data_IF_358069148281
#
_entry.id   IF_358069148281
#
_cell.length_a   1.000
_cell.length_b   1.000
_cell.length_c   1.000
_cell.angle_alpha   90.00
_cell.angle_beta   90.00
_cell.angle_gamma   90.00
#
_symmetry.space_group_name_H-M   'P 1'
#
loop_
_entity.id
_entity.type
_entity.pdbx_description
1 polymer ?
#
# COMPACT_ATOMS: atom_id res chain seq x y z
N UNK A 1 54.78 22.95 24.48
CA UNK A 1 54.17 24.16 23.63
C UNK A 1 53.55 23.38 22.33
N UNK A 2 52.04 23.25 22.18
CA UNK A 2 51.05 23.85 21.15
C UNK A 2 51.33 22.39 20.02
N UNK A 3 50.41 21.29 20.50
CA UNK A 3 49.63 20.19 19.55
C UNK A 3 48.55 21.19 18.48
N UNK A 4 48.40 21.37 17.18
CA UNK A 4 47.48 21.47 16.76
C UNK A 4 46.21 20.33 16.82
N UNK A 5 45.14 20.78 17.09
CA UNK A 5 44.14 19.89 16.59
C UNK A 5 43.36 20.43 15.50
N UNK A 6 43.30 19.54 14.49
CA UNK A 6 42.55 19.67 13.25
C UNK A 6 41.85 18.65 13.35
N UNK A 7 40.31 19.11 13.77
CA UNK A 7 39.57 17.98 13.86
C UNK A 7 38.76 18.90 12.33
N UNK A 8 38.50 18.41 11.46
CA UNK A 8 37.99 18.84 9.97
C UNK A 8 36.63 18.27 10.30
N UNK A 9 35.20 18.26 10.88
CA UNK A 9 34.37 18.05 11.21
C UNK A 9 33.79 17.71 9.67
N UNK A 10 33.51 17.34 8.84
CA UNK A 10 33.12 16.95 7.43
C UNK A 10 31.63 17.06 7.50
N UNK A 11 31.07 17.89 7.62
CA UNK A 11 29.29 17.79 8.00
C UNK A 11 28.94 17.39 6.31
N UNK A 12 28.63 15.85 6.33
CA UNK A 12 27.97 15.70 5.28
C UNK A 12 26.37 16.10 4.99
N UNK A 13 26.89 17.58 3.82
CA UNK A 13 25.08 18.38 3.55
C UNK A 13 23.97 17.32 2.99
N UNK A 14 23.20 16.60 4.42
CA UNK A 14 22.67 15.51 3.83
C UNK A 14 21.45 15.73 2.87
N UNK A 15 21.81 16.14 1.21
CA UNK A 15 20.66 16.47 0.88
C UNK A 15 19.89 15.51 0.50
N UNK A 16 18.60 16.52 0.69
CA UNK A 16 17.50 16.27 0.70
C UNK A 16 16.91 15.34 -0.86
N UNK A 17 16.86 13.80 -1.18
CA UNK A 17 16.37 13.29 -2.00
C UNK A 17 14.66 13.24 -1.87
N UNK A 18 14.44 13.84 -2.77
CA UNK A 18 12.66 13.89 -2.73
C UNK A 18 11.91 12.69 -3.87
N UNK A 19 11.42 12.04 -3.28
CA UNK A 19 10.57 10.69 -4.06
C UNK A 19 9.86 11.23 -4.42
N UNK A 20 9.03 10.44 -6.19
CA UNK A 20 8.28 10.69 -6.99
C UNK A 20 7.47 9.35 -6.48
N UNK A 21 6.10 9.37 -7.20
CA UNK A 21 5.82 7.99 -7.54
C UNK A 21 6.52 7.06 -8.74
N UNK A 22 7.73 7.81 -9.45
CA UNK A 22 8.06 7.70 -10.03
C UNK A 22 9.46 6.74 -10.03
N UNK A 23 10.04 7.56 -8.20
CA UNK A 23 11.24 6.45 -7.73
C UNK A 23 10.93 5.27 -7.69
N UNK A 24 11.84 4.15 -7.85
CA UNK A 24 11.67 3.13 -7.77
C UNK A 24 12.21 2.44 -6.31
N UNK A 25 11.69 1.68 -5.35
CA UNK A 25 12.36 0.77 -4.51
C UNK A 25 13.62 0.43 -4.61
N UNK A 26 14.56 0.59 -3.98
CA UNK A 26 16.21 0.05 -3.73
C UNK A 26 16.06 -0.74 -2.71
N UNK A 27 17.72 -1.68 -3.52
CA UNK A 27 17.79 -2.83 -1.71
C UNK A 27 18.30 -1.85 -0.72
N UNK A 28 18.92 -1.15 -0.87
CA UNK A 28 19.79 0.14 0.08
C UNK A 28 18.25 1.11 0.83
N UNK A 29 16.98 0.62 0.53
CA UNK A 29 16.09 1.49 1.58
C UNK A 29 15.84 0.49 2.42
N UNK A 30 16.05 -0.90 2.20
CA UNK A 30 15.55 -1.79 3.28
C UNK A 30 16.81 -1.58 4.88
N UNK A 31 16.26 -1.21 5.74
CA UNK A 31 16.52 -2.07 6.86
C UNK A 31 16.10 -3.24 7.67
N UNK A 32 16.87 -4.39 8.24
CA UNK A 32 16.68 -5.66 8.82
C UNK A 32 16.79 -5.53 10.27
N UNK A 33 16.02 -5.92 11.29
CA UNK A 33 16.22 -5.66 12.74
C UNK A 33 15.22 -6.41 13.30
N UNK A 34 15.82 -7.68 14.35
CA UNK A 34 15.09 -8.13 14.92
C UNK A 34 13.89 -9.05 14.16
N UNK A 35 14.11 -9.76 13.16
CA UNK A 35 13.10 -10.37 11.88
C UNK A 35 11.85 -9.33 11.46
N UNK A 36 12.24 -8.07 11.58
CA UNK A 36 11.57 -7.18 10.64
C UNK A 36 12.30 -6.51 10.07
N UNK A 37 11.70 -6.22 8.52
CA UNK A 37 11.90 -5.34 7.83
C UNK A 37 11.00 -3.80 7.97
N UNK A 38 12.54 -2.95 8.11
CA UNK A 38 12.20 -1.67 8.06
C UNK A 38 12.43 -0.98 6.09
N UNK A 39 11.84 0.34 6.22
CA UNK A 39 12.65 1.48 4.71
C UNK A 39 12.92 2.57 5.57
N UNK A 40 14.37 3.08 5.45
CA UNK A 40 14.89 4.30 5.28
C UNK A 40 13.70 5.23 5.69
N UNK A 41 13.39 6.16 6.07
CA UNK A 41 12.36 7.69 6.28
C UNK A 41 12.96 8.03 4.87
N UNK A 42 12.01 8.79 4.50
CA UNK A 42 12.19 9.56 2.64
C UNK A 42 10.95 10.27 2.38
N UNK A 43 12.15 11.36 2.33
CA UNK A 43 10.81 12.15 1.39
C UNK A 43 9.88 11.85 0.39
N UNK A 44 8.68 12.28 0.11
CA UNK A 44 7.71 12.21 -0.56
C UNK A 44 6.71 12.72 -1.14
N UNK A 45 7.12 13.20 -2.93
CA UNK A 45 5.84 14.02 -2.97
C UNK A 45 4.94 13.56 -3.62
N UNK A 46 3.11 13.94 -3.38
CA UNK A 46 2.29 13.46 -3.51
C UNK A 46 2.22 14.40 -4.92
N UNK A 47 1.41 14.26 -6.22
CA UNK A 47 1.40 14.74 -6.87
C UNK A 47 -0.64 14.46 -7.52
N UNK A 48 -1.19 15.71 -7.59
CA UNK A 48 -2.35 15.49 -8.03
C UNK A 48 -3.12 17.05 -8.79
N UNK A 49 -4.04 16.33 -9.99
CA UNK A 49 -4.84 17.80 -10.45
C UNK A 49 -5.71 18.03 -10.19
N UNK A 50 -6.04 19.50 -10.02
CA UNK A 50 -7.29 20.29 -9.78
C UNK A 50 -8.53 19.29 -10.66
N UNK A 51 -9.21 18.76 -9.37
CA UNK A 51 -10.73 18.55 -9.80
C UNK A 51 -11.56 19.62 -9.67
N UNK A 52 -12.54 19.56 -10.59
CA UNK A 52 -13.82 20.08 -10.94
C UNK A 52 -14.90 20.69 -9.60
N UNK A 53 -14.33 18.97 -8.75
CA UNK A 53 -15.40 19.38 -7.68
C UNK A 53 -14.78 20.22 -6.71
N UNK A 54 -13.38 20.29 -7.07
CA UNK A 54 -12.25 21.19 -6.23
C UNK A 54 -12.02 22.24 -6.34
N UNK A 55 -12.63 22.95 -7.63
CA UNK A 55 -12.76 24.36 -7.90
C UNK A 55 -13.41 25.34 -7.23
N UNK A 56 -12.68 26.07 -6.81
CA UNK A 56 -13.07 27.09 -5.60
C UNK A 56 -13.08 26.89 -4.21
N UNK A 57 -12.43 25.71 -3.89
CA UNK A 57 -11.74 25.74 -2.41
C UNK A 57 -11.09 26.39 -2.05
N UNK A 58 -10.98 26.93 -0.95
CA UNK A 58 -9.64 27.13 -0.46
C UNK A 58 -8.31 26.12 -0.38
N UNK A 59 -7.17 25.98 -0.87
CA UNK A 59 -6.20 24.90 -0.48
C UNK A 59 -6.25 24.34 0.56
N UNK A 60 -6.29 24.87 1.92
CA UNK A 60 -6.23 24.20 2.93
C UNK A 60 -7.49 23.34 3.46
N UNK A 61 -8.70 24.00 3.12
CA UNK A 61 -10.17 23.36 3.05
C UNK A 61 -10.22 22.18 2.13
N UNK A 62 -9.56 22.38 1.16
CA UNK A 62 -9.64 20.91 0.15
C UNK A 62 -8.88 20.04 1.02
N UNK A 63 -7.33 20.60 1.29
CA UNK A 63 -6.89 19.01 2.11
C UNK A 63 -7.25 18.93 3.34
N UNK A 64 -8.48 19.72 3.79
CA UNK A 64 -9.05 19.14 4.94
C UNK A 64 -9.83 17.81 4.42
N UNK A 65 -10.73 18.05 3.54
CA UNK A 65 -12.49 18.05 3.39
C UNK A 65 -12.05 16.56 2.84
N UNK A 66 -11.16 16.29 1.48
CA UNK A 66 -11.00 15.31 0.98
C UNK A 66 -9.67 14.26 1.27
N UNK A 67 -8.96 14.60 2.07
CA UNK A 67 -8.24 14.14 2.74
C UNK A 67 -7.74 13.98 4.15
N UNK A 68 -8.60 13.71 4.80
CA UNK A 68 -9.13 13.31 6.43
C UNK A 68 -7.84 12.81 7.19
N UNK A 69 -6.71 12.47 6.76
CA UNK A 69 -5.61 11.83 7.69
C UNK A 69 -4.56 12.55 8.21
N UNK A 70 -4.42 13.80 8.52
CA UNK A 70 -4.05 15.13 9.48
C UNK A 70 -5.11 15.62 10.00
N UNK A 71 -4.85 16.52 10.92
CA UNK A 71 -5.61 17.89 11.27
C UNK A 71 -5.64 19.15 10.36
N UNK A 72 -6.38 19.98 10.30
CA UNK A 72 -6.87 21.29 9.85
C UNK A 72 -5.10 21.92 9.87
N UNK A 73 -4.89 22.45 10.94
CA UNK A 73 -3.62 22.98 11.66
C UNK A 73 -2.64 22.45 10.98
N UNK A 74 -2.22 21.01 10.33
CA UNK A 74 -1.11 20.67 9.71
C UNK A 74 -1.24 21.19 8.27
N UNK A 75 -2.51 21.46 7.47
CA UNK A 75 -2.43 21.47 6.32
C UNK A 75 -2.16 23.01 6.17
N UNK A 76 -2.68 23.98 7.32
CA UNK A 76 -1.84 25.56 7.36
C UNK A 76 -0.68 25.47 7.47
N UNK A 77 -0.03 24.22 8.36
CA UNK A 77 1.13 25.15 8.45
C UNK A 77 1.96 24.38 7.03
N UNK A 78 1.66 23.30 6.72
CA UNK A 78 2.10 22.90 5.17
C UNK A 78 1.98 23.45 4.15
N UNK A 79 1.21 24.42 4.21
CA UNK A 79 1.10 25.55 3.00
C UNK A 79 1.78 26.36 3.23
N UNK A 80 2.04 26.88 4.46
CA UNK A 80 3.07 28.09 5.14
C UNK A 80 4.43 27.83 4.67
N UNK A 81 5.00 26.65 5.31
CA UNK A 81 6.05 26.41 5.36
C UNK A 81 6.60 25.69 3.86
N UNK A 82 5.11 25.76 2.56
CA UNK A 82 5.73 25.47 1.18
C UNK A 82 5.36 23.61 1.33
N UNK A 83 5.64 22.90 2.01
CA UNK A 83 5.26 21.81 1.44
C UNK A 83 3.94 21.18 1.24
N UNK A 84 3.25 21.97 0.38
CA UNK A 84 1.76 22.17 -0.30
C UNK A 84 2.16 23.16 -1.09
N UNK A 85 2.37 22.86 -2.75
CA UNK A 85 2.42 24.03 -3.71
C UNK A 85 1.26 23.87 -4.79
N UNK A 86 1.22 24.81 -5.56
CA UNK A 86 0.15 24.03 -6.90
C UNK A 86 1.03 25.43 -8.21
N UNK A 87 1.04 24.58 -8.90
CA UNK A 87 1.78 25.20 -9.97
C UNK A 87 3.46 25.26 -9.92
N UNK A 88 3.80 24.61 -8.72
CA UNK A 88 5.14 24.71 -8.06
C UNK A 88 5.56 25.68 -6.96
N UNK A 89 4.43 26.68 -6.78
CA UNK A 89 4.48 27.81 -6.10
C UNK A 89 3.87 27.83 -4.87
N UNK A 90 4.79 28.82 -3.73
CA UNK A 90 4.29 28.76 -2.65
C UNK A 90 2.75 29.53 -3.22
N UNK A 91 1.62 29.36 -2.24
CA UNK A 91 0.42 29.55 -2.43
C UNK A 91 -0.13 30.59 -1.17
N UNK A 92 -0.79 31.42 -0.72
CA UNK A 92 -1.76 31.95 0.24
C UNK A 92 -2.57 30.81 1.03
N UNK A 93 -2.75 30.63 2.31
CA UNK A 93 -3.80 29.29 2.79
C UNK A 93 -5.22 29.55 2.43
N UNK A 94 -5.76 30.85 1.85
CA UNK A 94 -6.89 31.03 1.25
C UNK A 94 -7.09 30.93 -0.31
N UNK A 95 -5.81 30.24 -0.77
CA UNK A 95 -5.84 30.13 -2.01
C UNK A 95 -6.51 29.26 -2.98
N UNK A 96 -7.85 29.92 -3.85
CA UNK A 96 -9.10 29.47 -4.26
C UNK A 96 -7.97 28.28 -5.50
N UNK A 97 -7.96 27.07 -5.54
CA UNK A 97 -7.64 26.14 -6.62
C UNK A 97 -8.82 25.93 -7.01
N UNK A 98 -7.90 25.95 -8.61
CA UNK A 98 -8.62 25.80 -9.86
C UNK A 98 -8.73 24.24 -10.69
N UNK A 99 -9.43 23.77 -12.20
CA UNK A 99 -9.04 22.77 -12.28
C UNK A 99 -7.80 22.67 -12.93
N UNK A 100 -7.89 21.63 -13.34
CA UNK A 100 -6.50 21.24 -14.09
C UNK A 100 -5.59 21.35 -13.33
N UNK A 101 -5.07 22.37 -12.16
CA UNK A 101 -3.80 22.67 -11.89
C UNK A 101 -2.81 21.79 -10.90
N UNK A 102 -1.67 21.26 -11.29
CA UNK A 102 -0.75 20.71 -10.34
C UNK A 102 -0.72 21.01 -9.21
N UNK A 103 -1.55 20.10 -8.54
CA UNK A 103 -1.10 19.96 -6.51
C UNK A 103 0.23 19.24 -6.01
N UNK A 104 1.03 20.18 -5.44
CA UNK A 104 2.18 18.99 -4.98
C UNK A 104 2.05 18.95 -3.42
N UNK A 105 2.12 18.16 -2.55
CA UNK A 105 2.08 17.76 -1.20
C UNK A 105 3.27 17.02 -0.84
N UNK A 106 4.24 17.89 -0.41
CA UNK A 106 5.91 16.78 -0.05
C UNK A 106 5.50 16.70 1.46
N UNK A 107 5.97 15.30 2.24
CA UNK A 107 5.62 14.48 2.97
C UNK A 107 7.51 13.93 3.53
N UNK A 108 6.76 13.89 4.58
CA UNK A 108 8.21 12.97 5.25
C UNK A 108 8.14 11.69 5.60
N UNK A 109 7.70 10.60 5.07
CA UNK A 109 7.42 9.05 5.15
C UNK A 109 8.06 8.04 6.25
N UNK A 110 7.44 7.51 6.93
CA UNK A 110 7.60 6.68 7.95
C UNK A 110 6.29 5.05 7.54
N UNK A 111 7.47 4.46 7.00
CA UNK A 111 6.42 3.01 6.65
C UNK A 111 6.36 2.04 7.73
N UNK A 112 5.17 1.51 8.23
CA UNK A 112 5.38 0.69 9.06
C UNK A 112 6.34 -0.74 8.58
N UNK A 113 6.85 -1.17 9.77
CA UNK A 113 8.00 -2.59 9.51
C UNK A 113 6.99 -3.66 9.07
N UNK A 114 7.32 -4.06 8.10
CA UNK A 114 7.15 -5.88 7.68
C UNK A 114 7.96 -7.03 8.44
N UNK A 115 7.69 -8.17 8.00
CA UNK A 115 8.15 -9.35 8.45
C UNK A 115 9.60 -9.18 7.52
N UNK A 116 10.79 -9.61 7.86
CA UNK A 116 12.17 -9.65 7.40
C UNK A 116 12.01 -10.61 6.34
N UNK A 117 10.89 -11.72 6.35
CA UNK A 117 10.84 -13.03 5.19
C UNK A 117 10.74 -12.09 3.83
N UNK A 118 11.48 -12.62 3.50
CA UNK A 118 11.51 -12.36 1.76
C UNK A 118 10.01 -13.14 0.80
N UNK A 119 10.30 -12.21 -0.23
CA UNK A 119 9.35 -12.82 -1.16
C UNK A 119 9.67 -13.82 -1.93
N UNK A 120 9.73 -15.09 -2.20
CA UNK A 120 10.43 -16.32 -2.78
C UNK A 120 10.04 -15.90 -4.00
N UNK A 121 10.03 -16.33 -5.36
CA UNK A 121 9.71 -16.15 -6.61
C UNK A 121 9.86 -18.12 -6.86
N UNK A 122 8.82 -18.25 -7.54
CA UNK A 122 8.40 -19.56 -7.41
C UNK A 122 7.95 -20.00 -8.20
N UNK A 123 8.37 -19.35 -9.52
CA UNK A 123 8.09 -19.43 -10.70
C UNK A 123 7.89 -17.97 -11.90
N UNK A 124 8.95 -18.29 -12.87
CA UNK A 124 8.78 -17.29 -14.22
C UNK A 124 8.96 -17.72 -14.99
N UNK A 125 7.48 -16.81 -15.97
CA UNK A 125 7.21 -17.16 -17.32
C UNK A 125 7.50 -16.04 -18.30
N UNK A 126 7.20 -16.57 -19.64
CA UNK A 126 7.67 -14.82 -20.69
C UNK A 126 6.47 -13.99 -19.99
N UNK A 127 4.98 -14.11 -19.29
CA UNK A 127 4.11 -13.32 -19.32
C UNK A 127 3.59 -13.08 -17.65
N UNK A 128 3.91 -13.87 -16.77
CA UNK A 128 3.99 -13.89 -14.84
C UNK A 128 4.73 -14.39 -14.57
N UNK A 129 5.25 -13.98 -13.35
CA UNK A 129 5.79 -14.74 -12.20
C UNK A 129 5.06 -14.79 -11.02
N UNK A 130 5.09 -16.20 -10.92
CA UNK A 130 4.38 -16.61 -9.45
C UNK A 130 4.96 -16.56 -8.47
N UNK A 131 4.80 -16.05 -6.88
CA UNK A 131 5.60 -15.72 -5.93
C UNK A 131 5.18 -16.48 -4.62
N UNK A 132 6.05 -16.62 -3.46
CA UNK A 132 5.10 -16.83 -2.44
C UNK A 132 5.25 -15.71 -1.32
N UNK A 133 4.14 -14.85 -1.22
CA UNK A 133 3.64 -13.67 -0.49
C UNK A 133 4.08 -14.16 1.31
N UNK A 134 4.81 -13.47 2.02
CA UNK A 134 4.76 -13.77 3.46
C UNK A 134 3.25 -13.23 3.76
N UNK A 135 3.12 -13.51 5.42
CA UNK A 135 2.28 -12.61 5.60
C UNK A 135 2.91 -11.40 6.24
N UNK A 136 2.08 -10.41 6.95
CA UNK A 136 2.21 -8.92 7.17
C UNK A 136 2.49 -7.60 5.80
N UNK A 137 2.82 -8.76 4.35
CA UNK A 137 3.66 -7.50 3.90
C UNK A 137 2.61 -7.38 3.22
N UNK A 138 2.02 -6.22 2.58
CA UNK A 138 0.55 -5.59 1.64
C UNK A 138 1.13 -6.29 0.18
N UNK A 139 0.53 -6.31 -0.92
CA UNK A 139 0.68 -6.48 -1.79
C UNK A 139 1.39 -5.42 -3.00
N UNK A 140 0.60 -4.32 -3.17
CA UNK A 140 1.06 -2.91 -3.76
C UNK A 140 0.64 -2.00 -3.05
N UNK A 141 1.46 -0.88 -3.43
CA UNK A 141 1.13 0.32 -2.73
C UNK A 141 0.26 0.98 -2.03
N UNK A 142 -0.05 1.15 -0.81
CA UNK A 142 -1.55 1.34 -0.59
C UNK A 142 -1.30 1.83 1.35
N UNK A 143 -2.00 2.65 1.32
CA UNK A 143 -2.28 3.71 2.65
C UNK A 143 -0.52 4.16 3.12
N UNK A 144 -0.26 3.46 4.03
CA UNK A 144 1.14 3.81 4.89
C UNK A 144 2.00 2.87 3.90
N UNK A 145 1.93 2.15 2.98
CA UNK A 145 3.04 1.05 2.51
C UNK A 145 3.09 1.28 0.79
N UNK A 146 4.50 1.97 0.93
CA UNK A 146 5.17 1.94 -0.63
C UNK A 146 5.92 0.82 -1.33
N UNK A 147 7.50 0.99 -0.38
CA UNK A 147 8.14 0.15 -0.86
C UNK A 147 8.02 -1.34 -0.03
N UNK A 148 7.95 -0.93 1.24
CA UNK A 148 7.47 -2.87 1.80
C UNK A 148 5.99 -3.37 1.30
N UNK A 149 5.93 -3.26 -0.14
CA UNK A 149 4.93 -4.00 -0.66
C UNK A 149 5.98 -5.40 -1.29
N UNK A 150 4.67 -6.26 -1.71
CA UNK A 150 5.66 -7.18 -2.56
C UNK A 150 5.98 -6.87 -3.73
N UNK A 151 5.62 -5.76 -4.16
CA UNK A 151 5.44 -5.37 -5.65
C UNK A 151 6.87 -4.35 -5.39
N UNK A 152 7.18 -3.65 -4.37
CA UNK A 152 8.66 -3.14 -3.88
C UNK A 152 9.91 -3.70 -3.66
N UNK A 153 9.48 -4.86 -2.82
CA UNK A 153 10.17 -5.94 -2.58
C UNK A 153 10.76 -7.03 -3.69
N UNK A 154 10.10 -7.14 -4.79
CA UNK A 154 10.03 -7.97 -5.84
C UNK A 154 11.34 -6.88 -6.90
N UNK A 155 10.68 -5.72 -7.10
CA UNK A 155 11.47 -4.70 -7.88
C UNK A 155 12.92 -4.81 -6.94
N UNK A 156 13.00 -3.88 -6.08
CA UNK A 156 14.13 -4.08 -4.74
C UNK A 156 15.23 -5.55 -5.21
N UNK A 157 14.86 -5.74 -4.50
CA UNK A 157 15.72 -7.49 -5.01
C UNK A 157 15.92 -8.21 -5.66
N UNK A 158 15.26 -8.44 -7.02
CA UNK A 158 14.88 -9.01 -7.85
C UNK A 158 14.88 -8.48 -9.00
N UNK A 159 15.09 -7.01 -9.05
CA UNK A 159 14.75 -6.32 -10.47
C UNK A 159 13.52 -6.79 -11.52
N UNK A 160 12.65 -6.87 -10.74
CA UNK A 160 11.33 -7.62 -11.30
C UNK A 160 10.62 -6.26 -11.36
N UNK A 161 10.31 -5.42 -12.35
CA UNK A 161 9.24 -4.74 -12.47
C UNK A 161 9.53 -4.04 -13.97
N UNK A 162 8.14 -3.86 -14.56
CA UNK A 162 6.55 -3.53 -13.87
C UNK A 162 6.45 -4.61 -13.75
N UNK A 163 5.42 -4.72 -12.68
CA UNK A 163 4.75 -5.86 -12.46
C UNK A 163 3.55 -5.37 -12.01
N UNK A 164 2.45 -6.35 -12.45
CA UNK A 164 0.94 -6.22 -12.37
C UNK A 164 0.05 -7.18 -11.40
N UNK A 165 -0.65 -7.02 -10.30
CA UNK A 165 -0.74 -7.80 -9.39
C UNK A 165 -2.23 -8.55 -10.03
N UNK A 166 -1.88 -9.63 -10.14
CA UNK A 166 -3.48 -10.45 -10.92
C UNK A 166 -4.77 -10.47 -10.13
N UNK A 167 -4.23 -10.93 -9.02
CA UNK A 167 -5.47 -11.27 -8.05
C UNK A 167 -4.44 -10.35 -6.35
N UNK A 168 -5.17 -10.08 -5.35
CA UNK A 168 -4.71 -9.75 -3.96
C UNK A 168 -4.83 -10.89 -3.21
N UNK A 169 -4.15 -10.68 -2.26
CA UNK A 169 -3.88 -11.15 -0.72
C UNK A 169 -4.39 -10.34 0.28
N UNK A 170 -4.53 -10.39 1.74
CA UNK A 170 -5.00 -9.18 2.03
C UNK A 170 -3.42 -9.03 2.89
N UNK A 171 -3.00 -8.21 3.58
CA UNK A 171 -1.95 -7.82 4.28
C UNK A 171 -1.19 -9.25 5.46
N UNK A 172 -2.67 -9.75 5.98
CA UNK A 172 -1.93 -10.71 7.26
C UNK A 172 -1.83 -12.19 6.50
N UNK A 173 -2.26 -12.28 5.00
CA UNK A 173 -2.57 -13.60 4.43
C UNK A 173 -1.47 -13.99 3.79
N UNK A 174 -0.69 -15.23 4.07
CA UNK A 174 0.27 -16.00 3.47
C UNK A 174 -0.31 -16.77 1.97
N UNK A 175 0.62 -16.77 1.02
CA UNK A 175 0.30 -17.70 -0.19
C UNK A 175 1.14 -17.11 -1.55
N UNK A 176 0.49 -18.01 -2.17
CA UNK A 176 0.72 -18.08 -3.89
C UNK A 176 0.35 -16.63 -4.48
N UNK A 177 1.11 -15.70 -4.93
CA UNK A 177 0.05 -14.81 -6.02
C UNK A 177 1.08 -15.00 -7.14
N UNK A 178 0.45 -14.28 -8.31
CA UNK A 178 0.49 -14.22 -9.41
C UNK A 178 0.76 -12.85 -9.94
N UNK A 179 1.64 -12.43 -10.53
CA UNK A 179 2.39 -10.96 -10.95
C UNK A 179 2.29 -11.09 -12.87
N UNK A 180 1.63 -10.30 -13.66
CA UNK A 180 1.92 -10.46 -14.95
C UNK A 180 2.52 -9.21 -15.19
N UNK A 181 3.35 -9.57 -16.17
CA UNK A 181 4.77 -8.57 -16.65
C UNK A 181 4.23 -7.50 -17.52
N UNK A 182 2.53 -7.58 -17.92
CA UNK A 182 2.10 -6.52 -18.57
C UNK A 182 0.32 -6.13 -18.15
N UNK A 183 -0.16 -5.06 -18.52
CA UNK A 183 -1.20 -4.55 -17.85
C UNK A 183 -2.19 -5.65 -18.78
N UNK A 184 -2.45 -5.20 -19.93
CA UNK A 184 -3.22 -6.48 -20.75
C UNK A 184 -2.97 -7.68 -20.86
N UNK A 185 -1.94 -8.51 -19.79
CA UNK A 185 -1.77 -9.75 -19.28
C UNK A 185 -2.71 -9.82 -18.26
N UNK A 186 -2.65 -8.51 -17.20
CA UNK A 186 -3.05 -9.18 -15.92
C UNK A 186 -4.53 -9.01 -15.79
N UNK A 187 -5.09 -8.24 -17.14
CA UNK A 187 -6.47 -7.84 -17.18
C UNK A 187 -6.98 -9.29 -17.66
N UNK A 188 -6.31 -9.96 -18.74
CA UNK A 188 -6.78 -11.41 -19.12
C UNK A 188 -6.83 -12.45 -18.31
N UNK A 189 -5.78 -12.36 -17.31
CA UNK A 189 -5.89 -13.68 -15.92
C UNK A 189 -6.71 -12.91 -14.90
N UNK A 190 -7.03 -11.42 -15.04
CA UNK A 190 -8.21 -11.01 -14.20
C UNK A 190 -9.65 -11.88 -14.81
N UNK A 191 -10.09 -11.84 -15.70
CA UNK A 191 -11.23 -12.12 -16.62
C UNK A 191 -11.43 -13.70 -16.42
N UNK A 192 -10.15 -14.42 -16.26
CA UNK A 192 -10.40 -15.82 -16.77
C UNK A 192 -10.58 -16.16 -14.74
N UNK A 193 -9.92 -15.32 -13.68
CA UNK A 193 -10.50 -15.33 -12.29
C UNK A 193 -11.94 -15.24 -12.06
N UNK A 194 -12.28 -13.75 -12.68
CA UNK A 194 -13.76 -13.22 -12.71
C UNK A 194 -14.81 -14.28 -13.51
N UNK A 195 -14.31 -15.26 -14.80
CA UNK A 195 -15.29 -16.11 -14.93
C UNK A 195 -15.17 -17.33 -14.49
N UNK A 196 -14.63 -17.79 -13.16
CA UNK A 196 -14.10 -18.74 -12.96
C UNK A 196 -13.35 -20.46 -13.17
N UNK A 197 -12.59 -19.62 -14.05
CA UNK A 197 -11.63 -20.83 -14.38
C UNK A 197 -10.85 -20.96 -14.20
N UNK A 198 -10.21 -19.95 -12.55
CA UNK A 198 -9.18 -20.42 -12.22
C UNK A 198 -9.67 -20.90 -10.65
N UNK A 199 -9.29 -22.17 -10.09
CA UNK A 199 -9.45 -22.76 -8.98
C UNK A 199 -8.33 -21.94 -7.89
N UNK A 200 -9.06 -21.49 -6.52
CA UNK A 200 -7.88 -21.03 -5.67
C UNK A 200 -8.66 -22.01 -4.25
N UNK A 201 -7.12 -22.49 -4.14
CA UNK A 201 -7.71 -23.42 -2.30
C UNK A 201 -6.83 -22.27 -1.26
N UNK A 202 -7.51 -22.61 -0.27
CA UNK A 202 -6.53 -21.63 0.85
C UNK A 202 -6.50 -22.98 2.24
N UNK A 203 -5.73 -22.93 2.73
CA UNK A 203 -5.38 -23.51 3.92
C UNK A 203 -6.00 -22.78 5.67
N UNK A 204 -6.93 -22.67 6.05
CA UNK A 204 -6.79 -22.10 7.50
C UNK A 204 -6.76 -22.68 8.82
N UNK A 205 -6.46 -22.57 9.71
CA UNK A 205 -6.51 -22.32 11.08
C UNK A 205 -7.68 -22.06 11.51
N UNK A 206 -8.51 -22.67 11.91
CA UNK A 206 -9.96 -22.34 12.53
C UNK A 206 -10.35 -22.80 14.06
N UNK A 207 -11.27 -21.98 14.49
CA UNK A 207 -11.20 -22.27 15.95
C UNK A 207 -13.12 -22.81 15.94
N UNK A 208 -13.23 -23.77 16.70
CA UNK A 208 -14.83 -25.02 16.68
C UNK A 208 -14.42 -26.10 15.69
N UNK A 209 -15.56 -26.67 15.73
CA UNK A 209 -15.43 -27.88 15.24
C UNK A 209 -15.81 -28.10 13.91
N UNK A 210 -15.44 -28.39 13.38
CA UNK A 210 -15.86 -28.28 12.09
C UNK A 210 -16.50 -29.58 10.98
N UNK A 211 -17.97 -29.94 10.11
CA UNK A 211 -17.98 -31.15 9.80
C UNK A 211 -17.00 -32.24 9.06
N UNK A 212 -16.80 -33.26 8.85
CA UNK A 212 -15.57 -33.95 8.79
C UNK A 212 -15.72 -34.21 6.79
N UNK A 213 -17.39 -33.88 6.34
CA UNK A 213 -16.89 -33.60 5.00
C UNK A 213 -17.46 -32.23 4.51
N UNK A 214 -16.83 -32.51 3.41
CA UNK A 214 -16.85 -30.85 2.49
C UNK A 214 -18.13 -29.95 2.56
N UNK A 215 -18.18 -29.29 2.34
CA UNK A 215 -19.48 -28.04 3.12
C UNK A 215 -19.19 -27.23 1.87
N UNK A 216 -20.04 -26.68 1.08
CA UNK A 216 -20.36 -26.13 0.19
C UNK A 216 -21.15 -24.26 0.96
N UNK A 217 -20.22 -23.23 1.34
CA UNK A 217 -20.32 -22.47 2.00
C UNK A 217 -20.80 -21.05 0.96
N UNK A 218 -22.00 -20.66 0.51
CA UNK A 218 -22.56 -19.80 -0.66
C UNK A 218 -23.59 -18.42 0.16
N UNK A 219 -22.99 -17.50 0.21
CA UNK A 219 -23.52 -16.32 1.05
C UNK A 219 -22.82 -15.22 1.14
N UNK A 220 -23.77 -14.24 0.73
CA UNK A 220 -23.01 -12.83 0.47
C UNK A 220 -22.59 -12.38 1.24
N UNK A 221 -21.81 -11.48 0.75
CA UNK A 221 -20.66 -10.81 1.66
C UNK A 221 -21.21 -9.04 1.76
N UNK A 222 -21.99 -8.46 2.94
CA UNK A 222 -22.22 -7.25 2.99
C UNK A 222 -21.48 -6.15 3.81
N UNK A 223 -21.02 -5.38 3.07
CA UNK A 223 -19.76 -4.42 3.66
C UNK A 223 -20.55 -3.21 4.08
N UNK A 224 -20.26 -2.84 5.84
CA UNK A 224 -20.66 -1.85 6.05
C UNK A 224 -19.56 -0.60 6.34
N UNK A 225 -19.36 0.45 5.31
CA UNK A 225 -18.84 1.23 4.85
C UNK A 225 -18.10 2.05 6.02
N UNK A 226 -19.23 2.66 7.13
CA UNK A 226 -19.05 3.62 8.15
C UNK A 226 -18.59 2.83 9.13
N UNK A 227 -18.62 1.18 9.69
CA UNK A 227 -17.71 0.49 10.13
C UNK A 227 -16.63 -0.01 9.69
N UNK A 228 -16.32 -0.10 8.48
CA UNK A 228 -15.37 -0.50 7.87
C UNK A 228 -15.58 -1.67 7.89
N UNK A 229 -16.37 -2.70 7.77
CA UNK A 229 -16.59 -4.19 8.19
C UNK A 229 -17.40 -4.67 7.53
N UNK A 230 -16.88 -5.56 7.10
CA UNK A 230 -17.43 -7.03 6.33
C UNK A 230 -17.70 -7.66 7.20
N UNK A 231 -19.58 -8.25 6.83
CA UNK A 231 -19.74 -9.54 7.64
C UNK A 231 -21.11 -10.73 6.52
N UNK A 232 -20.80 -11.82 6.64
CA UNK A 232 -21.67 -12.71 6.02
C UNK A 232 -23.08 -12.86 6.56
N UNK A 233 -23.54 -12.77 5.47
CA UNK A 233 -25.10 -12.77 5.33
C UNK A 233 -25.64 -14.32 5.95
N UNK A 234 -25.74 -14.58 7.39
CA UNK A 234 -26.24 -15.31 7.94
C UNK A 234 -27.58 -15.39 7.89
N UNK A 235 -28.56 -15.84 7.34
CA UNK A 235 -30.18 -16.14 7.23
C UNK A 235 -30.32 -17.52 7.44
N UNK A 236 -30.68 -17.67 8.96
CA UNK A 236 -31.07 -19.21 9.87
C UNK A 236 -29.51 -19.96 10.29
N UNK A 237 -29.35 -19.62 11.02
CA UNK A 237 -28.64 -20.43 11.72
C UNK A 237 -28.98 -21.46 12.94
N UNK A 238 -30.17 -22.54 12.93
CA UNK A 238 -30.85 -23.51 13.47
C UNK A 238 -29.44 -24.69 13.51
N UNK A 239 -28.80 -24.68 12.76
CA UNK A 239 -27.52 -26.22 12.42
C UNK A 239 -26.13 -25.89 12.46
N UNK A 240 -25.66 -24.91 12.80
CA UNK A 240 -24.08 -24.76 13.45
C UNK A 240 -23.85 -24.36 14.26
N UNK A 241 -23.83 -25.15 15.11
CA UNK A 241 -23.02 -24.64 16.87
C UNK A 241 -21.43 -24.66 16.28
N UNK A 242 -21.56 -23.47 16.60
CA UNK A 242 -20.00 -23.15 16.78
C UNK A 242 -20.00 -21.82 16.54
N UNK A 243 -20.22 -21.23 17.67
CA UNK A 243 -20.00 -19.81 18.09
C UNK A 243 -18.71 -18.78 17.31
N UNK A 244 -19.61 -17.63 16.91
CA UNK A 244 -18.47 -16.56 17.17
C UNK A 244 -17.16 -16.35 16.25
N UNK A 245 -17.51 -15.51 15.08
CA UNK A 245 -15.68 -15.03 14.68
C UNK A 245 -15.09 -16.17 13.92
N UNK A 246 -15.73 -16.36 12.73
CA UNK A 246 -14.67 -17.09 11.46
C UNK A 246 -14.99 -15.89 10.39
N UNK A 247 -13.93 -15.35 9.45
CA UNK A 247 -13.79 -14.71 8.63
C UNK A 247 -13.16 -15.54 7.82
N UNK A 248 -14.07 -15.77 6.59
CA UNK A 248 -13.09 -17.18 5.52
C UNK A 248 -13.91 -16.12 4.21
N UNK A 249 -12.82 -16.17 3.89
CA UNK A 249 -12.56 -15.79 2.30
C UNK A 249 -12.84 -17.54 1.59
N UNK A 250 -13.48 -17.36 0.52
CA UNK A 250 -13.69 -18.46 -0.69
C UNK A 250 -14.25 -17.43 -1.54
N UNK A 251 -14.11 -17.40 -3.23
CA UNK A 251 -13.21 -18.12 -3.80
C UNK A 251 -12.13 -17.18 -4.34
#
# INVERSE_FOLDING_TARGET
MKRKRGDEERKEEMEIVWQTPADPPEAQDYIFRHGRRYVRPYYFEFISHGKNRWAGKTIVDLFAQEFKGRPYDYYVSAVKCGRIQVEGKMVPISYPVKSSQKISHFVHRHEPPVTANGVSVLQEEPDVVTVCKPASVPVHPCGQYRKNTVVGILEAEHGLAPLFPVHRLDRLVSGLLIFARSASRADLFRQQIEGGMVRKQYIAKVIGEFPEKEQLVDVNINYNAREGRSTAGVSNLTQLLGQSNCSFYIE
#
